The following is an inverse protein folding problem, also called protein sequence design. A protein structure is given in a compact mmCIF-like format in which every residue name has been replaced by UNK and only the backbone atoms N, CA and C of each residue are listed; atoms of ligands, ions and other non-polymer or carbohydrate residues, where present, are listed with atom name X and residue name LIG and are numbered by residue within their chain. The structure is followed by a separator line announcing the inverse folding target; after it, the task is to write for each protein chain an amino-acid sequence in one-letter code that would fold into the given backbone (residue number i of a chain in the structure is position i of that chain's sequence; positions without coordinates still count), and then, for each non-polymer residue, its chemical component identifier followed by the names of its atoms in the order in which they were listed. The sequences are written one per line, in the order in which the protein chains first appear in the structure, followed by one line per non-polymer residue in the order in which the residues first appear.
data_IF_080458057091
#
_entry.id   IF_080458057091
#
_cell.length_a   1.000
_cell.length_b   1.000
_cell.length_c   1.000
_cell.angle_alpha   90.00
_cell.angle_beta   90.00
_cell.angle_gamma   90.00
#
_symmetry.space_group_name_H-M   'P 1'
#
loop_
_entity.id
_entity.type
_entity.pdbx_description
1 polymer ?
#
# COMPACT_ATOMS: atom_id res chain seq x y z
N UNK A 1 57.35 41.50 15.34
CA UNK A 1 56.39 41.81 14.97
C UNK A 1 55.70 39.81 14.38
N UNK A 2 55.12 39.19 15.27
CA UNK A 2 54.30 38.28 15.47
C UNK A 2 53.46 38.27 14.91
N UNK A 3 52.86 37.77 13.48
CA UNK A 3 51.50 37.47 12.91
C UNK A 3 51.19 36.57 13.19
N UNK A 4 49.70 36.16 13.90
CA UNK A 4 49.25 34.95 14.04
C UNK A 4 48.30 34.88 13.28
N UNK A 5 48.05 33.86 12.33
CA UNK A 5 47.29 33.47 11.36
C UNK A 5 45.99 32.20 12.12
N UNK A 6 45.03 33.10 12.55
CA UNK A 6 43.87 32.27 12.60
C UNK A 6 42.80 31.83 11.83
N UNK A 7 43.21 30.04 11.27
CA UNK A 7 42.63 29.94 10.37
C UNK A 7 40.91 29.05 11.26
N UNK A 8 40.13 29.99 10.55
CA UNK A 8 39.33 30.12 10.99
C UNK A 8 38.80 28.63 9.62
N UNK A 9 38.20 27.04 10.73
CA UNK A 9 38.26 25.82 10.29
C UNK A 9 36.46 25.73 10.07
N UNK A 10 35.58 26.30 8.61
CA UNK A 10 34.66 26.33 8.45
C UNK A 10 33.92 24.66 8.50
N UNK A 11 33.33 24.47 9.58
CA UNK A 11 33.13 23.61 9.87
C UNK A 11 31.45 23.34 9.03
N UNK A 12 31.62 22.70 7.35
CA UNK A 12 30.26 22.11 6.63
C UNK A 12 30.01 20.97 7.17
N UNK A 13 28.87 21.40 8.25
CA UNK A 13 27.80 20.38 8.24
C UNK A 13 27.05 20.03 7.42
N UNK A 14 26.87 18.05 7.14
CA UNK A 14 26.29 17.72 5.75
C UNK A 14 24.98 17.95 6.35
N UNK A 15 24.18 19.05 5.50
CA UNK A 15 22.91 18.42 5.17
C UNK A 15 22.46 17.53 5.25
N UNK A 16 22.04 16.32 5.69
CA UNK A 16 21.34 15.06 5.29
C UNK A 16 20.02 15.35 4.76
N UNK A 17 19.86 15.72 3.60
CA UNK A 17 18.71 15.53 2.61
C UNK A 17 17.87 14.29 3.14
N UNK A 18 16.84 14.64 4.14
CA UNK A 18 15.66 13.70 4.39
C UNK A 18 15.11 13.64 3.39
N UNK A 19 15.05 12.17 2.77
CA UNK A 19 13.82 12.41 1.19
C UNK A 19 13.00 12.10 2.13
N UNK A 20 11.53 13.06 1.86
CA UNK A 20 10.49 12.74 2.30
C UNK A 20 9.66 11.93 1.94
N UNK A 21 8.10 11.32 1.85
CA UNK A 21 7.59 10.68 2.12
C UNK A 21 7.30 10.01 0.22
N UNK A 22 7.94 11.26 -0.16
CA UNK A 22 7.15 11.03 -1.79
C UNK A 22 8.61 10.23 -2.22
N UNK A 23 9.89 10.83 -1.89
CA UNK A 23 11.23 10.00 -1.71
C UNK A 23 11.22 8.89 -1.93
N UNK A 24 10.89 8.44 -0.30
CA UNK A 24 10.73 7.00 0.47
C UNK A 24 9.48 6.26 -0.38
N UNK A 25 8.24 6.79 -0.86
CA UNK A 25 7.49 6.14 -2.01
C UNK A 25 8.35 5.80 -3.23
N UNK A 26 8.78 6.46 -3.88
CA UNK A 26 9.78 6.54 -5.36
C UNK A 26 10.89 5.28 -5.03
N UNK A 27 11.73 5.70 -3.81
CA UNK A 27 12.47 4.43 -3.22
C UNK A 27 11.75 2.86 -3.51
N UNK A 28 10.87 3.17 -2.60
CA UNK A 28 10.42 1.87 -2.54
C UNK A 28 9.70 0.97 -3.91
N UNK A 29 9.11 1.74 -4.61
CA UNK A 29 8.63 1.41 -5.62
C UNK A 29 9.81 1.42 -6.48
N UNK A 30 10.59 1.87 -7.15
CA UNK A 30 11.77 1.19 -7.37
C UNK A 30 12.96 0.06 -7.24
N UNK A 31 12.79 -0.16 -5.94
CA UNK A 31 13.51 -0.93 -5.42
C UNK A 31 12.72 -2.23 -5.03
N UNK A 32 11.58 -2.54 -5.43
CA UNK A 32 10.43 -3.46 -4.84
C UNK A 32 9.80 -4.03 -6.04
N UNK A 33 9.86 -5.00 -6.56
CA UNK A 33 9.26 -5.90 -7.75
C UNK A 33 8.50 -6.71 -7.06
N UNK A 34 9.02 -7.41 -6.19
CA UNK A 34 7.40 -8.17 -5.28
C UNK A 34 7.95 -7.64 -3.67
N UNK A 35 6.47 -8.47 -2.63
CA UNK A 35 6.68 -8.41 -1.45
C UNK A 35 5.55 -8.62 -0.76
N UNK A 36 6.29 -9.62 0.18
CA UNK A 36 5.50 -9.94 1.17
C UNK A 36 5.58 -9.83 2.58
N UNK A 37 3.77 -9.31 3.50
CA UNK A 37 3.83 -8.88 4.86
C UNK A 37 2.61 -9.28 5.13
N UNK A 38 2.73 -9.44 6.76
CA UNK A 38 1.33 -9.53 7.35
C UNK A 38 0.95 -8.24 7.61
N UNK A 39 -0.52 -8.29 7.72
CA UNK A 39 -1.45 -6.51 7.80
C UNK A 39 -1.89 -7.03 8.89
N UNK A 40 -2.56 -5.59 9.76
CA UNK A 40 -3.97 -5.66 10.46
C UNK A 40 -4.56 -4.49 10.37
N UNK A 41 -5.86 -4.41 9.92
CA UNK A 41 -6.88 -3.71 9.89
C UNK A 41 -7.39 -3.07 10.44
N UNK A 42 -7.86 -1.82 10.87
CA UNK A 42 -8.89 -1.12 11.46
C UNK A 42 -10.17 -0.01 10.28
N UNK A 43 -11.15 -0.58 10.86
CA UNK A 43 -11.86 0.40 9.99
C UNK A 43 -12.81 0.96 11.26
N UNK A 44 -12.19 2.45 11.34
CA UNK A 44 -12.90 3.38 11.67
C UNK A 44 -14.20 4.09 11.14
N UNK A 45 -15.06 4.53 11.47
CA UNK A 45 -16.46 5.59 11.07
C UNK A 45 -15.80 7.29 11.54
N UNK A 46 -17.15 8.14 11.11
CA UNK A 46 -16.39 9.49 11.00
C UNK A 46 -16.78 10.12 12.87
N UNK A 47 -16.67 9.30 13.59
CA UNK A 47 -16.74 9.65 15.20
C UNK A 47 -15.39 9.03 15.53
N UNK A 48 -14.34 8.39 14.64
CA UNK A 48 -13.18 7.20 15.13
C UNK A 48 -13.50 6.20 16.10
N UNK A 49 -14.70 5.86 15.56
CA UNK A 49 -15.03 4.20 16.93
C UNK A 49 -14.45 3.20 15.44
N UNK A 50 -13.85 2.62 16.39
CA UNK A 50 -13.66 1.02 15.60
C UNK A 50 -14.87 0.33 15.26
N UNK A 51 -15.00 0.24 13.77
CA UNK A 51 -16.61 -1.06 13.45
C UNK A 51 -15.94 -2.34 12.75
N UNK A 52 -14.62 -2.44 12.53
CA UNK A 52 -14.13 -3.05 11.86
C UNK A 52 -12.68 -3.86 12.50
N UNK A 53 -12.56 -4.89 12.53
CA UNK A 53 -10.97 -5.28 12.58
C UNK A 53 -10.75 -6.78 11.69
N UNK A 54 -9.30 -6.86 10.91
CA UNK A 54 -9.26 -7.80 10.18
C UNK A 54 -7.28 -8.14 10.77
N UNK A 55 -7.29 -8.81 9.78
CA UNK A 55 -5.29 -9.34 9.83
C UNK A 55 -5.30 -10.42 8.63
N UNK A 56 -4.41 -10.71 8.35
CA UNK A 56 -3.97 -11.34 7.37
C UNK A 56 -2.25 -11.43 6.52
N UNK A 57 -2.08 -11.69 5.34
CA UNK A 57 -0.68 -11.91 4.89
C UNK A 57 -1.23 -10.87 3.26
N UNK A 58 -0.34 -10.22 3.10
CA UNK A 58 -0.55 -9.33 1.76
C UNK A 58 1.02 -9.96 1.12
N UNK A 59 0.31 -10.00 -0.36
CA UNK A 59 1.72 -10.36 -1.37
C UNK A 59 1.51 -9.87 -2.58
N UNK A 60 2.18 -8.86 -2.91
CA UNK A 60 2.37 -8.33 -4.41
C UNK A 60 3.41 -9.17 -5.29
N UNK A 61 3.26 -9.24 -6.74
CA UNK A 61 4.38 -8.97 -7.82
C UNK A 61 4.53 -8.10 -8.84
N UNK A 62 4.93 -7.03 -9.17
CA UNK A 62 4.69 -6.04 -10.38
C UNK A 62 4.80 -6.62 -11.55
N UNK A 63 4.28 -5.88 -12.61
CA UNK A 63 2.92 -5.43 -12.15
C UNK A 63 1.72 -6.14 -12.31
N UNK A 64 0.50 -5.38 -11.52
CA UNK A 64 -0.80 -6.11 -11.53
C UNK A 64 -0.80 -7.09 -10.77
N UNK A 65 -0.01 -7.71 -10.37
CA UNK A 65 -0.33 -9.06 -9.51
C UNK A 65 0.26 -8.92 -7.47
N UNK A 66 -0.91 -9.00 -7.36
CA UNK A 66 -1.40 -9.37 -6.04
C UNK A 66 -1.98 -10.72 -5.46
N UNK A 67 -2.13 -10.45 -4.12
CA UNK A 67 -2.92 -11.36 -3.45
C UNK A 67 -3.63 -11.17 -2.05
N UNK A 68 -4.23 -11.06 -1.22
CA UNK A 68 -4.59 -10.64 0.04
C UNK A 68 -5.20 -11.78 0.90
N UNK A 69 -4.87 -12.49 1.70
CA UNK A 69 -5.72 -13.18 2.01
C UNK A 69 -6.11 -12.82 3.67
N UNK A 70 -7.11 -12.18 3.84
CA UNK A 70 -7.79 -12.23 5.45
C UNK A 70 -8.04 -13.81 6.22
N UNK A 71 -7.24 -13.66 7.51
CA UNK A 71 -7.12 -15.23 8.39
C UNK A 71 -8.31 -14.71 9.24
N UNK A 72 -8.23 -13.13 9.59
CA UNK A 72 -9.66 -13.13 10.77
C UNK A 72 -10.49 -11.80 10.66
N UNK A 73 -11.32 -11.34 11.15
CA UNK A 73 -12.39 -12.57 11.31
C UNK A 73 -13.20 -13.49 10.57
N UNK A 74 -12.82 -13.49 9.50
CA UNK A 74 -13.79 -14.18 8.54
C UNK A 74 -12.37 -14.31 7.66
N UNK A 75 -12.37 -15.89 6.35
CA UNK A 75 -11.21 -15.90 5.36
C UNK A 75 -12.15 -15.34 4.18
N UNK A 76 -10.91 -14.32 3.68
CA UNK A 76 -11.43 -13.57 2.29
C UNK A 76 -10.10 -13.67 1.70
N UNK A 77 -10.10 -14.32 0.39
CA UNK A 77 -9.13 -13.78 -0.13
C UNK A 77 -9.33 -13.55 -1.78
N UNK A 78 -8.36 -12.23 -1.71
CA UNK A 78 -8.33 -11.07 -2.83
C UNK A 78 -7.37 -11.32 -4.05
N UNK A 79 -7.57 -11.95 -5.05
CA UNK A 79 -6.28 -12.15 -5.57
C UNK A 79 -6.75 -11.06 -7.29
N UNK A 80 -5.17 -10.41 -7.43
CA UNK A 80 -4.98 -9.98 -9.08
C UNK A 80 -4.09 -10.28 -9.39
N UNK A 81 -4.58 -10.88 -10.82
CA UNK A 81 -4.05 -11.96 -11.65
C UNK A 81 -3.11 -11.48 -12.95
N UNK A 82 -3.19 -9.85 -12.84
CA UNK A 82 -2.75 -9.37 -14.01
C UNK A 82 -4.18 -8.84 -15.08
N UNK A 83 -5.25 -9.34 -14.95
CA UNK A 83 -6.23 -9.31 -15.61
C UNK A 83 -7.11 -9.03 -15.50
N UNK A 84 -7.71 -10.41 -14.25
CA UNK A 84 -8.86 -10.21 -13.41
C UNK A 84 -8.46 -9.71 -11.78
N UNK A 85 -9.41 -9.52 -11.44
CA UNK A 85 -9.78 -9.33 -9.64
C UNK A 85 -10.33 -10.02 -9.08
N UNK A 86 -10.10 -11.06 -8.36
CA UNK A 86 -11.01 -12.17 -7.53
C UNK A 86 -11.44 -11.75 -6.44
N UNK A 87 -12.28 -12.36 -6.16
CA UNK A 87 -12.65 -11.90 -4.59
C UNK A 87 -13.83 -13.20 -4.12
N UNK A 88 -12.73 -14.07 -3.21
CA UNK A 88 -13.64 -15.30 -2.18
C UNK A 88 -14.09 -14.73 -1.42
N UNK A 89 -15.30 -14.49 -1.12
CA UNK A 89 -15.51 -15.12 0.58
C UNK A 89 -15.71 -16.55 0.88
N UNK A 90 -15.06 -16.88 1.37
CA UNK A 90 -15.00 -18.49 2.06
C UNK A 90 -16.24 -19.12 2.44
N UNK A 91 -16.22 -18.18 3.38
CA UNK A 91 -17.49 -18.86 4.25
C UNK A 91 -19.06 -18.84 3.69
N UNK A 92 -19.23 -17.95 2.84
CA UNK A 92 -20.38 -18.01 1.95
C UNK A 92 -20.34 -18.52 0.51
N UNK A 93 -18.99 -19.14 0.32
CA UNK A 93 -18.72 -19.82 -0.98
C UNK A 93 -19.21 -18.98 -2.52
N UNK A 94 -18.45 -17.76 -1.90
CA UNK A 94 -18.68 -16.74 -3.31
C UNK A 94 -17.56 -16.41 -3.85
N UNK A 95 -17.72 -16.11 -5.15
CA UNK A 95 -16.64 -15.55 -5.89
C UNK A 95 -17.14 -14.73 -6.99
N UNK A 96 -16.83 -13.02 -6.47
CA UNK A 96 -16.63 -12.20 -7.01
C UNK A 96 -15.56 -11.90 -8.30
N UNK A 97 -16.30 -11.49 -9.83
CA UNK A 97 -14.70 -11.71 -10.57
C UNK A 97 -15.44 -9.81 -11.45
N UNK A 98 -13.85 -9.09 -11.65
CA UNK A 98 -13.80 -7.96 -12.22
C UNK A 98 -12.93 -7.87 -13.22
N UNK A 99 -12.68 -6.50 -14.16
CA UNK A 99 -11.88 -6.67 -14.66
C UNK A 99 -11.13 -5.82 -13.97
N UNK A 100 -9.61 -6.14 -14.27
CA UNK A 100 -8.54 -5.49 -13.21
C UNK A 100 -8.32 -4.05 -13.05
N UNK A 101 -8.62 -3.44 -14.38
CA UNK A 101 -8.28 -2.05 -14.81
C UNK A 101 -9.34 -1.42 -14.07
N UNK A 102 -10.80 -1.61 -14.31
CA UNK A 102 -11.58 -1.05 -13.66
C UNK A 102 -11.93 -1.29 -12.27
N UNK A 103 -10.88 -2.50 -11.44
CA UNK A 103 -10.94 -2.27 -9.70
C UNK A 103 -9.55 -1.70 -9.45
N UNK A 104 -8.65 -1.26 -10.41
CA UNK A 104 -7.72 -0.89 -10.08
C UNK A 104 -7.43 0.92 -9.16
N UNK A 105 -8.64 1.71 -9.43
CA UNK A 105 -8.79 3.08 -8.86
C UNK A 105 -9.56 2.82 -7.09
N UNK A 106 -9.73 1.53 -6.91
CA UNK A 106 -10.80 0.74 -5.81
C UNK A 106 -9.92 0.29 -4.63
N UNK A 107 -8.63 -0.20 -4.73
CA UNK A 107 -8.03 -1.22 -3.63
C UNK A 107 -6.52 -0.75 -3.43
N UNK A 108 -6.30 -0.73 -2.34
CA UNK A 108 -4.84 -0.70 -1.61
C UNK A 108 -3.80 -1.07 -2.50
N UNK A 109 -4.32 -2.39 -2.68
CA UNK A 109 -3.24 -3.78 -3.14
C UNK A 109 -3.19 -3.35 -5.10
N UNK A 110 -4.23 -3.18 -5.26
CA UNK A 110 -3.70 -2.56 -6.78
C UNK A 110 -2.41 -1.10 -6.86
N UNK A 111 -3.03 -0.17 -6.08
CA UNK A 111 -1.43 1.15 -5.61
C UNK A 111 -0.43 0.51 -5.20
N UNK A 112 -0.48 -0.98 -4.81
CA UNK A 112 0.98 -1.31 -4.21
C UNK A 112 1.37 -2.06 -5.59
N UNK A 113 0.72 -3.24 -6.08
CA UNK A 113 1.25 -3.68 -7.58
C UNK A 113 1.28 -3.00 -8.32
N UNK A 114 0.76 -1.73 -8.68
CA UNK A 114 0.53 -0.93 -10.35
C UNK A 114 2.38 -1.12 -10.73
N UNK A 115 2.23 -0.15 -11.88
CA UNK A 115 3.13 0.44 -12.30
C UNK A 115 3.82 1.44 -11.44
N UNK A 116 5.15 1.58 -12.13
CA UNK A 116 5.84 2.82 -11.30
C UNK A 116 5.05 4.43 -11.62
N UNK A 117 4.44 4.67 -12.34
CA UNK A 117 4.10 5.77 -12.73
C UNK A 117 2.73 6.34 -11.64
N UNK A 118 3.13 5.83 -10.65
CA UNK A 118 2.25 6.34 -9.57
C UNK A 118 1.19 7.65 -9.50
N UNK A 119 2.38 8.78 -10.02
CA UNK A 119 2.07 10.29 -10.56
C UNK A 119 1.25 10.41 -11.71
N UNK A 120 1.03 9.23 -12.59
CA UNK A 120 -0.23 9.62 -13.58
C UNK A 120 -1.23 9.81 -12.78
N UNK A 121 -1.79 8.63 -12.00
CA UNK A 121 -3.38 8.24 -11.07
C UNK A 121 -3.06 9.42 -10.03
N UNK A 122 -2.63 9.23 -9.54
CA UNK A 122 -2.23 10.49 -8.11
C UNK A 122 -1.60 11.66 -8.06
N UNK A 123 -2.23 12.68 -7.28
CA UNK A 123 -1.10 14.01 -6.61
C UNK A 123 -0.84 13.73 -5.70
N UNK A 124 0.10 13.65 -5.68
CA UNK A 124 1.08 13.37 -3.86
C UNK A 124 1.11 14.71 -3.69
N UNK A 125 1.29 14.54 -2.24
CA UNK A 125 1.99 15.56 -1.21
C UNK A 125 2.54 15.03 0.05
N UNK A 126 3.86 16.24 0.32
CA UNK A 126 4.25 15.27 1.56
C UNK A 126 3.49 15.78 2.81
N UNK A 127 3.75 14.71 3.71
CA UNK A 127 2.58 15.19 4.78
C UNK A 127 3.80 15.19 6.12
N UNK A 128 5.04 15.79 5.96
CA UNK A 128 5.66 15.61 6.81
C UNK A 128 6.41 14.44 7.69
N UNK A 129 7.25 14.52 8.82
CA UNK A 129 7.92 13.00 9.37
C UNK A 129 6.73 12.88 11.24
N UNK A 130 6.47 12.14 11.27
CA UNK A 130 6.22 12.02 12.82
C UNK A 130 6.13 10.59 13.09
N UNK A 131 6.82 10.52 14.58
CA UNK A 131 7.26 9.29 15.48
C UNK A 131 8.25 8.31 14.45
N UNK A 132 9.45 8.63 13.68
CA UNK A 132 10.15 8.39 12.88
C UNK A 132 10.03 7.54 11.49
N UNK A 133 8.57 8.12 10.86
CA UNK A 133 7.96 7.81 9.83
C UNK A 133 7.92 9.38 8.87
N UNK A 134 8.35 9.19 7.37
CA UNK A 134 7.98 9.74 6.88
C UNK A 134 6.45 9.97 6.20
N UNK A 135 5.72 10.82 5.83
CA UNK A 135 3.93 10.37 5.12
C UNK A 135 4.57 11.54 4.03
N UNK A 136 3.51 10.76 3.01
CA UNK A 136 2.56 11.61 2.28
C UNK A 136 1.02 11.46 1.92
N UNK A 137 0.40 11.98 1.37
CA UNK A 137 -0.66 11.62 0.84
C UNK A 137 -0.81 11.69 -0.72
N UNK A 138 -1.23 10.85 -1.11
CA UNK A 138 -2.04 10.30 -2.47
C UNK A 138 -3.46 10.43 -2.77
N UNK A 139 -3.44 11.66 -3.85
CA UNK A 139 -5.19 11.88 -3.98
C UNK A 139 -5.27 11.63 -5.20
N UNK A 140 -6.49 10.56 -5.56
CA UNK A 140 -7.06 10.11 -6.60
C UNK A 140 -7.04 11.56 -7.95
N UNK A 141 -6.89 11.59 -9.09
CA UNK A 141 -7.01 12.46 -9.95
C UNK A 141 -8.55 12.05 -10.53
N UNK A 142 -9.04 11.04 -10.42
CA UNK A 142 -10.53 10.25 -11.15
C UNK A 142 -11.53 10.34 -9.70
N UNK A 143 -12.39 10.86 -10.46
CA UNK A 143 -13.31 11.28 -9.22
C UNK A 143 -14.49 9.66 -8.62
N UNK A 144 -14.44 8.47 -9.45
CA UNK A 144 -14.69 7.22 -9.72
C UNK A 144 -13.79 6.43 -8.52
N UNK A 145 -13.25 6.79 -7.73
CA UNK A 145 -12.20 6.56 -6.61
C UNK A 145 -13.28 5.93 -5.62
N UNK A 146 -12.88 4.80 -5.19
CA UNK A 146 -13.53 4.41 -3.94
C UNK A 146 -13.06 5.41 -2.45
N UNK A 147 -11.79 5.77 -2.65
CA UNK A 147 -10.92 6.88 -1.71
C UNK A 147 -10.89 7.61 -2.19
N UNK A 148 -11.18 9.08 -1.20
CA UNK A 148 -11.01 10.81 -1.37
C UNK A 148 -9.50 10.74 -1.07
N UNK A 149 -8.87 10.04 -0.63
CA UNK A 149 -6.79 10.03 -0.24
C UNK A 149 -6.81 8.60 0.59
N UNK A 150 -5.49 8.69 0.36
CA UNK A 150 -4.84 7.75 0.86
C UNK A 150 -3.38 8.24 1.52
N UNK A 151 -3.27 8.02 2.75
CA UNK A 151 -1.75 8.90 3.72
C UNK A 151 -1.01 7.18 3.73
N UNK A 152 0.34 7.15 3.04
CA UNK A 152 1.55 6.58 2.92
C UNK A 152 2.54 6.79 4.55
N UNK A 153 2.65 6.19 4.94
CA UNK A 153 4.48 6.63 6.16
C UNK A 153 5.39 5.23 5.54
N UNK A 154 6.50 5.47 5.52
CA UNK A 154 7.54 4.79 4.87
C UNK A 154 8.75 5.16 6.27
N UNK A 155 9.40 3.97 6.96
CA UNK A 155 10.51 4.21 7.65
C UNK A 155 11.57 4.57 7.19
N UNK A 156 12.96 4.61 7.80
CA UNK A 156 13.94 5.15 7.49
C UNK A 156 14.47 3.87 6.10
N UNK A 157 14.00 3.09 6.31
CA UNK A 157 14.57 1.86 4.84
C UNK A 157 13.77 1.95 4.09
N UNK A 158 12.58 3.24 3.83
CA UNK A 158 11.75 2.79 2.50
C UNK A 158 10.91 1.94 2.55
N UNK A 159 10.94 1.46 3.60
CA UNK A 159 9.28 0.40 3.71
C UNK A 159 8.16 1.00 4.25
N UNK A 160 6.79 0.97 3.82
CA UNK A 160 5.76 0.77 3.94
C UNK A 160 5.54 0.16 5.27
N UNK A 161 4.81 0.77 6.11
CA UNK A 161 4.69 0.45 7.45
C UNK A 161 3.02 0.85 7.82
N UNK A 162 2.64 2.02 7.59
CA UNK A 162 1.00 2.22 7.40
C UNK A 162 0.76 2.44 6.28
N UNK A 163 -0.76 2.54 6.39
CA UNK A 163 -1.56 3.23 4.75
C UNK A 163 -2.91 2.96 5.37
N UNK A 164 -3.39 4.55 5.31
CA UNK A 164 -4.85 4.95 5.53
C UNK A 164 -5.43 5.59 4.88
N UNK A 165 -6.79 4.68 4.38
CA UNK A 165 -7.41 5.38 3.37
C UNK A 165 -9.17 5.82 4.25
N UNK A 166 -9.02 6.84 3.49
CA UNK A 166 -10.27 8.14 3.74
C UNK A 166 -11.41 7.68 2.65
N UNK A 167 -12.20 6.80 2.99
CA UNK A 167 -13.61 7.27 1.71
C UNK A 167 -14.68 8.20 1.91
N UNK A 168 -15.69 8.61 0.67
CA UNK A 168 -16.14 9.90 0.90
C UNK A 168 -17.78 9.60 2.07
N UNK A 169 -17.56 8.77 2.83
CA UNK A 169 -19.19 8.33 3.64
C UNK A 169 -17.70 9.16 5.71
N UNK A 170 -16.74 9.19 5.27
CA UNK A 170 -16.02 9.69 6.56
C UNK A 170 -15.80 8.67 6.80
N UNK A 171 -15.38 7.14 6.35
CA UNK A 171 -14.90 5.95 7.03
C UNK A 171 -13.53 6.03 7.15
N UNK A 172 -12.29 5.70 7.94
CA UNK A 172 -10.80 5.74 7.89
C UNK A 172 -10.68 4.38 7.36
N UNK A 173 -9.89 3.42 7.16
CA UNK A 173 -9.25 2.23 7.23
C UNK A 173 -7.78 2.37 7.10
N UNK A 174 -7.38 1.76 8.60
CA UNK A 174 -5.65 1.94 8.46
C UNK A 174 -5.08 0.49 8.28
N UNK A 175 -4.60 0.50 7.44
CA UNK A 175 -3.13 -0.64 7.30
C UNK A 175 -1.99 -0.58 8.22
N UNK A 176 -1.56 -1.47 8.95
CA UNK A 176 -0.65 -1.45 9.62
C UNK A 176 0.03 -3.21 8.77
N UNK A 177 1.42 -2.92 8.34
CA UNK A 177 2.33 -4.09 7.71
C UNK A 177 3.25 -4.30 8.92
N UNK A 178 3.60 -5.28 8.71
CA UNK A 178 4.47 -5.86 9.45
C UNK A 178 5.17 -6.99 8.78
N UNK A 179 6.41 -7.74 9.07
CA UNK A 179 7.00 -8.63 8.41
C UNK A 179 7.19 -8.52 7.36
N UNK A 180 7.88 -7.27 6.59
CA UNK A 180 7.76 -6.86 5.61
C UNK A 180 8.77 -7.49 4.65
N UNK A 181 9.22 -8.38 4.05
CA UNK A 181 10.18 -9.37 2.87
C UNK A 181 9.62 -8.46 1.78
N UNK A 182 11.15 -7.54 1.08
CA UNK A 182 11.00 -7.29 -0.28
C UNK A 182 11.57 -8.46 -1.52
N UNK A 183 11.34 -8.26 -2.14
CA UNK A 183 11.96 -8.91 -3.40
C UNK A 183 11.77 -10.69 -3.22
N UNK A 184 10.75 -11.41 -2.19
CA UNK A 184 10.99 -13.07 -1.89
C UNK A 184 10.74 -13.57 -3.34
N UNK A 185 11.05 -14.57 -3.47
CA UNK A 185 11.08 -15.44 -4.39
C UNK A 185 9.10 -16.09 -4.47
N UNK A 186 8.49 -15.78 -5.19
CA UNK A 186 6.81 -15.43 -5.20
C UNK A 186 6.75 -16.30 -6.16
N UNK A 187 6.38 -17.31 -6.17
CA UNK A 187 5.76 -18.18 -7.06
C UNK A 187 4.66 -17.82 -8.07
N UNK A 188 4.26 -18.28 -9.47
CA UNK A 188 3.46 -17.40 -10.55
C UNK A 188 1.79 -17.82 -9.22
N UNK A 189 1.91 -19.35 -9.38
CA UNK A 189 0.84 -19.97 -8.89
C UNK A 189 -0.28 -18.93 -7.55
N UNK A 190 0.73 -18.76 -6.72
CA UNK A 190 0.19 -17.59 -5.39
C UNK A 190 -0.73 -16.61 -6.46
N UNK A 191 -0.64 -15.83 -7.23
CA UNK A 191 -1.22 -15.32 -8.78
C UNK A 191 -2.26 -15.47 -8.94
N UNK A 192 -2.85 -16.97 -9.50
CA UNK A 192 -3.76 -17.71 -9.65
C UNK A 192 -4.88 -17.89 -8.60
N UNK A 193 -6.04 -17.77 -8.89
CA UNK A 193 -7.53 -18.08 -8.38
C UNK A 193 -7.59 -19.13 -9.42
N UNK A 194 -8.31 -19.96 -9.26
CA UNK A 194 -9.54 -20.85 -9.90
C UNK A 194 -10.76 -20.99 -8.58
N UNK A 195 -12.15 -20.68 -9.43
CA UNK A 195 -13.10 -20.74 -8.45
C UNK A 195 -13.11 -22.36 -7.63
N UNK A 196 -13.68 -22.53 -6.16
CA UNK A 196 -13.39 -23.67 -5.92
C UNK A 196 -14.63 -24.14 -6.52
N UNK A 197 -14.98 -25.93 -6.56
CA UNK A 197 -15.97 -26.65 -7.22
C UNK A 197 -17.46 -26.49 -6.45
N UNK A 198 -18.53 -25.99 -6.74
CA UNK A 198 -19.70 -25.49 -6.49
C UNK A 198 -19.51 -24.33 -5.37
N UNK A 199 -18.76 -23.25 -5.94
CA UNK A 199 -18.61 -21.67 -5.25
C UNK A 199 -19.79 -21.20 -6.97
N UNK A 200 -20.46 -20.02 -6.01
CA UNK A 200 -21.14 -19.34 -7.03
C UNK A 200 -20.39 -18.26 -7.45
N UNK A 201 -20.34 -18.14 -8.39
CA UNK A 201 -19.69 -17.05 -9.56
C UNK A 201 -20.41 -16.10 -9.83
N UNK A 202 -20.10 -14.41 -9.58
CA UNK A 202 -20.77 -13.46 -9.64
C UNK A 202 -19.81 -12.72 -10.34
N UNK A 203 -20.36 -11.45 -11.60
CA UNK A 203 -19.50 -10.87 -12.52
C UNK A 203 -19.07 -11.53 -13.79
N UNK A 204 -18.20 -11.06 -14.84
CA UNK A 204 -17.66 -10.90 -16.10
C UNK A 204 -16.85 -11.33 -16.55
#
# INVERSE_FOLDING_TARGET
MRYIFAALMLFLMPLSAHAGGIGKLKEFVAATHSAQADFTQVVLDQNGKRIQSASGIMQFQRPGKFRWTYQKPYEQIIVGDGEKLWLYDVDLNQVTVKKLDAALGSSPAALLSGSNEIERDFILKESGSQDGLDWLQATPKTMDSSFESILMAFNAQAELVIMELNDAFGHKTVLRFSNMQRNPKLSAQQFRFTPPKGADVLGD
#
